data_IF_436044784108
#
_entry.id   IF_436044784108
#
_cell.length_a   1.000
_cell.length_b   1.000
_cell.length_c   1.000
_cell.angle_alpha   90.00
_cell.angle_beta   90.00
_cell.angle_gamma   90.00
#
_symmetry.space_group_name_H-M   'P 1'
#
loop_
_entity.id
_entity.type
_entity.pdbx_description
1 polymer ?
#
# COMPACT_ATOMS: atom_id res chain seq x y z
N UNK A 1 -33.46 26.80 36.09
CA UNK A 1 -33.10 27.32 37.58
C UNK A 1 -32.28 26.28 38.14
N UNK A 2 -30.93 25.79 38.22
CA UNK A 2 -29.91 26.83 37.35
C UNK A 2 -29.06 25.35 37.49
N UNK A 3 -28.22 25.58 36.68
CA UNK A 3 -26.57 25.11 36.57
C UNK A 3 -25.55 25.38 37.86
N UNK A 4 -24.84 24.18 37.73
CA UNK A 4 -23.59 24.47 38.50
C UNK A 4 -22.49 23.80 37.65
N UNK A 5 -21.69 24.80 37.09
CA UNK A 5 -20.70 24.65 36.53
C UNK A 5 -19.83 24.48 37.05
N UNK A 6 -19.02 22.96 37.31
CA UNK A 6 -17.96 23.42 38.01
C UNK A 6 -16.47 23.80 37.15
N UNK A 7 -15.72 25.01 37.69
CA UNK A 7 -14.67 25.77 36.84
C UNK A 7 -13.44 24.86 37.01
N UNK A 8 -13.33 24.26 35.58
CA UNK A 8 -11.95 23.50 35.85
C UNK A 8 -11.25 25.12 35.17
N UNK A 9 -10.01 25.06 36.05
CA UNK A 9 -9.26 26.36 35.49
C UNK A 9 -8.29 25.97 34.54
N UNK A 10 -8.42 27.45 33.73
CA UNK A 10 -7.86 27.81 32.27
C UNK A 10 -6.08 27.54 32.89
N UNK A 11 -6.13 27.35 32.41
CA UNK A 11 -3.92 27.40 31.93
C UNK A 11 -3.83 28.02 30.48
N UNK A 12 -3.31 28.91 30.55
CA UNK A 12 -2.75 29.72 29.36
C UNK A 12 -2.07 29.52 28.82
N UNK A 13 -1.07 29.13 27.51
CA UNK A 13 -0.27 29.23 26.89
C UNK A 13 0.19 27.74 26.82
N UNK A 14 -0.09 26.71 25.97
CA UNK A 14 1.26 25.61 25.40
C UNK A 14 0.67 24.87 24.43
N UNK A 15 0.55 25.00 23.57
CA UNK A 15 0.65 24.23 21.73
C UNK A 15 0.81 22.80 22.58
N UNK A 16 -0.53 22.51 23.10
CA UNK A 16 -0.23 20.64 22.66
C UNK A 16 -1.22 20.50 21.14
N UNK A 17 -0.27 19.51 20.60
CA UNK A 17 0.17 19.33 18.98
C UNK A 17 -1.55 18.58 18.95
N UNK A 18 -2.42 19.23 18.22
CA UNK A 18 -3.54 18.61 17.82
C UNK A 18 -3.60 17.49 17.08
N UNK A 19 -4.08 16.43 18.04
CA UNK A 19 -4.28 15.22 18.05
C UNK A 19 -3.58 14.56 16.38
N UNK A 20 -2.69 14.91 15.63
CA UNK A 20 -2.36 14.53 14.55
C UNK A 20 -2.83 12.76 13.79
N UNK A 21 -4.30 12.19 13.81
CA UNK A 21 -4.65 11.91 13.06
C UNK A 21 -3.49 10.91 12.73
N UNK A 22 -3.34 9.72 13.40
CA UNK A 22 -2.17 8.69 12.55
C UNK A 22 -1.58 8.62 11.08
N UNK A 23 -0.80 9.42 11.05
CA UNK A 23 -0.48 9.53 9.81
C UNK A 23 -0.53 8.08 9.04
N UNK A 24 -1.23 8.46 7.97
CA UNK A 24 -1.64 6.99 7.25
C UNK A 24 -0.47 6.59 7.00
N UNK A 25 -0.33 4.96 7.26
CA UNK A 25 1.10 4.23 6.92
C UNK A 25 0.68 3.66 5.90
N UNK A 26 2.67 4.27 5.43
CA UNK A 26 2.52 3.60 4.13
C UNK A 26 2.96 2.29 3.64
N UNK A 27 2.06 1.53 2.53
CA UNK A 27 2.27 0.02 2.44
C UNK A 27 2.98 -0.01 1.77
N UNK A 28 4.19 -0.83 1.03
CA UNK A 28 4.58 -1.42 -0.27
C UNK A 28 4.62 -3.48 -0.25
N UNK A 29 4.34 -3.43 -1.48
CA UNK A 29 4.58 -4.72 -1.91
C UNK A 29 6.19 -4.82 -2.43
N UNK A 30 6.96 -5.38 -1.98
CA UNK A 30 8.15 -6.26 -2.43
C UNK A 30 8.56 -7.70 -3.10
N UNK A 31 9.11 -7.29 -4.23
CA UNK A 31 9.20 -8.39 -5.07
C UNK A 31 10.52 -8.48 -6.09
N UNK A 32 11.09 -9.60 -6.16
CA UNK A 32 11.83 -10.33 -7.50
C UNK A 32 10.89 -10.28 -8.13
N UNK A 33 11.35 -10.38 -9.80
CA UNK A 33 10.26 -10.68 -11.19
C UNK A 33 10.61 -12.21 -11.70
N UNK A 34 9.62 -12.45 -12.59
CA UNK A 34 9.54 -13.82 -12.98
C UNK A 34 10.98 -14.54 -13.27
N UNK A 35 10.84 -15.78 -13.24
CA UNK A 35 11.73 -16.53 -12.72
C UNK A 35 13.69 -15.76 -12.63
N UNK A 36 13.15 -14.63 -11.25
CA UNK A 36 14.70 -13.84 -10.64
C UNK A 36 14.61 -13.93 -9.95
N UNK A 37 16.05 -15.16 -9.39
CA UNK A 37 16.19 -15.79 -8.05
C UNK A 37 17.06 -14.36 -7.13
N UNK A 38 17.68 -13.13 -7.85
CA UNK A 38 18.24 -12.02 -7.34
C UNK A 38 17.15 -11.11 -6.51
N UNK A 39 16.79 -11.80 -5.03
CA UNK A 39 16.39 -11.38 -4.08
C UNK A 39 17.43 -10.52 -3.37
N UNK A 40 18.83 -10.11 -3.23
CA UNK A 40 19.36 -10.04 -2.46
C UNK A 40 19.56 -8.68 -2.13
N UNK A 41 19.38 -7.72 -3.58
CA UNK A 41 18.52 -6.20 -3.86
C UNK A 41 17.45 -5.59 -3.11
N UNK A 42 16.41 -6.39 -3.61
CA UNK A 42 15.29 -5.91 -2.96
C UNK A 42 15.26 -6.46 -1.27
N UNK A 43 16.11 -7.06 -0.74
CA UNK A 43 15.63 -7.69 0.61
C UNK A 43 16.53 -6.50 1.29
N UNK A 44 17.98 -5.77 0.93
CA UNK A 44 18.22 -4.43 1.14
C UNK A 44 17.02 -3.97 1.15
N UNK A 45 16.66 -3.02 -0.02
CA UNK A 45 15.76 -1.96 0.19
C UNK A 45 14.43 -1.91 1.10
N UNK A 46 14.09 -3.48 1.13
CA UNK A 46 12.85 -3.77 2.07
C UNK A 46 12.88 -3.23 3.34
N UNK A 47 14.81 -4.26 3.97
CA UNK A 47 14.61 -3.26 5.31
C UNK A 47 14.75 -2.11 5.94
N UNK A 48 15.47 -1.31 4.44
CA UNK A 48 15.70 0.13 4.69
C UNK A 48 14.11 0.86 4.66
N UNK A 49 13.23 0.63 4.02
CA UNK A 49 11.91 0.90 3.81
C UNK A 49 10.82 0.44 5.01
N UNK A 50 11.17 -0.75 5.69
CA UNK A 50 10.85 -0.83 7.18
C UNK A 50 11.50 -0.24 8.09
N UNK A 51 12.92 0.31 7.90
CA UNK A 51 13.55 1.40 9.37
C UNK A 51 13.02 2.29 9.13
N UNK A 52 12.39 2.87 7.68
CA UNK A 52 11.86 4.30 7.64
C UNK A 52 10.37 4.38 7.93
N UNK A 53 9.81 3.46 8.23
CA UNK A 53 8.00 3.35 8.96
C UNK A 53 7.44 2.58 8.08
N UNK A 54 7.56 1.91 6.77
CA UNK A 54 7.09 1.96 5.74
C UNK A 54 5.91 0.38 6.14
N UNK A 55 5.27 0.27 6.13
CA UNK A 55 4.63 -1.31 5.88
C UNK A 55 5.11 -1.95 4.81
N UNK A 56 6.07 -3.34 4.96
CA UNK A 56 5.71 -3.92 3.99
C UNK A 56 5.68 -5.36 3.49
N UNK A 57 4.69 -5.94 2.79
CA UNK A 57 4.49 -6.57 2.30
C UNK A 57 5.14 -7.24 1.37
N UNK A 58 6.45 -8.69 1.49
CA UNK A 58 7.22 -8.84 1.40
C UNK A 58 7.01 -10.41 0.60
N UNK A 59 7.23 -10.47 -1.23
CA UNK A 59 6.59 -11.65 -1.42
C UNK A 59 7.57 -12.57 -2.34
N UNK A 60 8.93 -12.31 -1.65
CA UNK A 60 10.12 -12.73 -1.93
C UNK A 60 10.30 -12.93 -3.57
N UNK A 61 11.00 -13.72 -4.22
CA UNK A 61 11.38 -13.64 -5.38
C UNK A 61 10.58 -14.79 -6.47
N UNK A 62 10.99 -14.62 -7.56
CA UNK A 62 10.13 -15.41 -8.99
C UNK A 62 8.65 -15.41 -8.75
N UNK A 63 8.08 -13.88 -9.03
CA UNK A 63 6.65 -13.39 -8.84
C UNK A 63 6.45 -12.83 -9.86
N UNK A 64 5.05 -13.66 -10.41
CA UNK A 64 4.78 -13.19 -11.96
C UNK A 64 3.66 -11.95 -11.35
N UNK A 65 3.84 -10.88 -12.87
CA UNK A 65 2.88 -9.57 -12.61
C UNK A 65 1.66 -9.79 -11.64
N UNK A 66 0.67 -10.64 -12.74
CA UNK A 66 -0.57 -11.43 -11.94
C UNK A 66 -0.30 -11.00 -10.29
N UNK A 67 0.40 -11.86 -9.59
CA UNK A 67 0.69 -12.02 -8.12
C UNK A 67 0.81 -11.22 -7.39
N UNK A 68 1.84 -9.94 -7.93
CA UNK A 68 2.01 -8.63 -7.49
C UNK A 68 0.75 -8.09 -7.58
N UNK A 69 0.49 -7.51 -8.59
CA UNK A 69 -0.95 -6.60 -8.69
C UNK A 69 -1.98 -7.37 -7.92
N UNK A 70 -2.21 -8.92 -8.07
CA UNK A 70 -3.51 -9.10 -7.38
C UNK A 70 -3.47 -8.77 -5.63
N UNK A 71 -1.84 -9.06 -5.55
CA UNK A 71 -1.50 -8.65 -3.82
C UNK A 71 -1.42 -7.19 -3.42
N UNK A 72 -0.76 -6.37 -4.72
CA UNK A 72 -1.20 -4.97 -4.15
C UNK A 72 -2.34 -4.50 -4.21
N UNK A 73 -3.37 -4.37 -4.53
CA UNK A 73 -4.59 -4.56 -4.80
C UNK A 73 -5.37 -4.99 -3.20
N UNK A 74 -5.63 -5.57 -2.90
CA UNK A 74 -5.85 -6.49 -1.70
C UNK A 74 -5.13 -6.43 -0.80
N UNK A 75 -3.80 -5.66 -0.79
CA UNK A 75 -3.05 -4.63 0.30
C UNK A 75 -3.31 -2.95 0.31
N UNK A 76 -4.10 -3.01 -0.62
CA UNK A 76 -4.35 -1.15 -0.60
C UNK A 76 -2.88 -0.34 -0.59
N UNK A 77 -1.95 -1.27 -1.36
CA UNK A 77 -0.69 -0.64 -1.01
C UNK A 77 -0.50 0.87 -1.46
N UNK A 78 0.20 1.65 -1.28
CA UNK A 78 1.01 2.85 -2.32
C UNK A 78 1.93 2.68 -2.88
N UNK A 79 2.76 1.72 -3.22
CA UNK A 79 3.70 1.24 -3.69
C UNK A 79 4.12 -0.02 -3.99
N UNK A 80 4.76 -0.53 -5.33
CA UNK A 80 5.25 -1.46 -5.71
C UNK A 80 6.90 -1.50 -5.83
N UNK A 81 7.53 -2.20 -5.23
CA UNK A 81 8.86 -1.98 -5.57
C UNK A 81 9.62 -3.44 -6.30
N UNK A 82 10.14 -3.67 -7.38
CA UNK A 82 10.42 -4.34 -8.06
C UNK A 82 12.08 -4.76 -8.67
N UNK A 83 12.83 -5.58 -7.71
CA UNK A 83 14.06 -6.06 -8.36
C UNK A 83 13.90 -6.65 -10.17
N UNK A 84 14.39 -6.34 -10.78
CA UNK A 84 14.61 -7.25 -12.15
C UNK A 84 15.83 -7.33 -12.49
N UNK A 85 16.66 -8.50 -12.79
CA UNK A 85 18.00 -8.87 -12.98
C UNK A 85 18.09 -9.78 -14.19
N UNK A 86 17.26 -10.52 -14.25
CA UNK A 86 16.88 -11.39 -15.93
C UNK A 86 16.94 -11.33 -17.12
N UNK A 87 15.95 -9.89 -17.23
CA UNK A 87 16.34 -9.01 -18.46
C UNK A 87 14.50 -9.29 -18.26
N UNK A 88 13.72 -9.44 -19.73
CA UNK A 88 12.01 -8.80 -20.20
C UNK A 88 11.55 -7.60 -19.27
N UNK A 89 12.51 -7.17 -18.51
CA UNK A 89 11.84 -5.78 -17.71
C UNK A 89 11.06 -4.87 -18.33
N UNK A 90 11.73 -4.46 -19.39
CA UNK A 90 10.27 -3.55 -20.75
C UNK A 90 9.16 -3.97 -20.57
N UNK A 91 8.84 -5.53 -21.08
CA UNK A 91 7.73 -6.10 -20.81
C UNK A 91 7.05 -6.37 -19.71
N UNK A 92 7.63 -6.67 -18.95
CA UNK A 92 7.51 -7.27 -17.28
C UNK A 92 6.66 -5.41 -16.48
N UNK A 93 7.13 -4.49 -16.80
CA UNK A 93 6.78 -3.82 -16.27
C UNK A 93 5.54 -2.92 -16.78
N UNK A 94 5.83 -3.08 -18.30
CA UNK A 94 4.81 -2.71 -19.13
C UNK A 94 3.28 -3.07 -18.96
N UNK A 95 3.82 -4.47 -18.73
CA UNK A 95 2.51 -5.48 -18.45
C UNK A 95 1.77 -5.05 -16.88
N UNK A 96 2.96 -4.68 -16.13
CA UNK A 96 2.37 -4.38 -14.39
C UNK A 96 1.33 -3.40 -14.40
N UNK A 97 1.41 -1.96 -15.17
CA UNK A 97 1.19 -1.25 -15.56
C UNK A 97 -0.23 -1.26 -15.62
N UNK A 98 -0.16 -1.87 -16.92
CA UNK A 98 -1.68 -1.89 -18.00
C UNK A 98 -2.50 -2.89 -17.11
N UNK A 99 -2.16 -3.65 -16.25
CA UNK A 99 -2.93 -4.70 -15.40
C UNK A 99 -3.28 -3.80 -13.87
N UNK A 100 -2.33 -2.87 -13.63
CA UNK A 100 -2.90 -2.07 -12.51
C UNK A 100 -4.09 -1.15 -12.62
N UNK A 101 -3.96 -0.36 -13.90
CA UNK A 101 -5.14 0.21 -14.75
C UNK A 101 -6.59 -0.29 -15.49
N UNK A 102 -6.29 -1.52 -15.92
CA UNK A 102 -7.18 -2.49 -16.15
C UNK A 102 -8.16 -2.87 -15.05
N UNK A 103 -7.36 -2.98 -13.75
CA UNK A 103 -7.93 -3.57 -12.53
C UNK A 103 -8.24 -2.36 -11.40
N UNK A 104 -8.19 -0.81 -11.80
CA UNK A 104 -8.25 -0.18 -10.85
C UNK A 104 -7.37 0.22 -9.74
N UNK A 105 -6.04 -0.32 -10.04
CA UNK A 105 -4.80 0.11 -9.69
C UNK A 105 -4.15 1.48 -9.75
N UNK A 106 -4.66 2.04 -10.68
CA UNK A 106 -3.77 3.47 -11.20
C UNK A 106 -3.11 4.52 -10.83
N UNK A 107 -3.64 4.46 -8.96
CA UNK A 107 -3.07 5.24 -8.25
C UNK A 107 -1.77 4.91 -7.56
N UNK A 108 -1.36 3.40 -7.48
CA UNK A 108 -0.15 3.02 -7.12
C UNK A 108 1.12 3.06 -7.93
N UNK A 109 2.05 3.66 -7.15
CA UNK A 109 3.45 3.43 -7.70
C UNK A 109 4.13 2.50 -7.72
N UNK A 110 5.04 2.65 -8.83
CA UNK A 110 5.47 1.65 -9.15
C UNK A 110 7.25 2.23 -9.64
N UNK A 111 8.13 1.25 -8.76
CA UNK A 111 9.31 1.24 -8.82
C UNK A 111 9.84 0.17 -8.83
N UNK A 112 11.20 0.26 -9.30
CA UNK A 112 12.00 -0.71 -9.88
C UNK A 112 13.53 -0.57 -9.96
N UNK A 113 14.52 -1.73 -9.98
CA UNK A 113 15.79 -1.50 -9.89
C UNK A 113 16.60 -2.94 -10.58
N UNK A 114 17.30 -2.98 -11.54
CA UNK A 114 18.09 -3.79 -11.67
C UNK A 114 19.78 -4.23 -12.80
N UNK A 115 20.10 -2.83 -11.31
CA UNK A 115 21.58 -2.25 -11.29
C UNK A 115 21.76 -1.93 -13.09
N UNK A 116 22.68 -2.60 -14.06
CA UNK A 116 22.96 -2.60 -15.13
C UNK A 116 22.35 -3.09 -16.26
N UNK A 117 21.32 -4.04 -16.23
CA UNK A 117 20.54 -4.84 -17.05
C UNK A 117 19.57 -4.09 -17.15
N UNK A 118 18.86 -2.58 -16.73
CA UNK A 118 18.44 -2.12 -17.27
C UNK A 118 18.48 -0.75 -17.59
N UNK A 119 18.77 -0.39 -19.14
CA UNK A 119 19.46 0.92 -19.89
C UNK A 119 19.01 2.08 -20.27
N UNK A 120 19.45 3.08 -19.85
CA UNK A 120 18.99 4.45 -19.89
C UNK A 120 18.10 4.75 -20.99
N UNK A 121 18.07 4.57 -22.33
CA UNK A 121 16.40 3.97 -23.51
C UNK A 121 15.28 3.49 -22.64
N UNK A 122 15.47 2.56 -22.17
CA UNK A 122 14.51 1.54 -21.75
C UNK A 122 13.69 1.85 -20.44
N UNK A 123 14.90 2.41 -19.39
CA UNK A 123 14.34 3.67 -18.34
C UNK A 123 13.27 4.95 -18.66
N UNK A 124 14.08 5.86 -19.43
CA UNK A 124 12.63 6.48 -20.28
C UNK A 124 11.54 6.00 -20.61
N UNK A 125 11.78 5.03 -21.53
CA UNK A 125 10.52 3.96 -22.17
C UNK A 125 9.59 3.71 -20.69
N UNK A 126 10.11 2.92 -20.01
CA UNK A 126 9.16 2.70 -18.37
C UNK A 126 8.82 3.67 -17.93
N UNK A 127 9.82 4.94 -17.56
CA UNK A 127 9.00 6.20 -17.00
C UNK A 127 7.82 6.71 -17.95
N UNK A 128 8.23 6.74 -19.32
CA UNK A 128 6.68 7.47 -20.42
C UNK A 128 5.75 6.14 -20.15
N UNK A 129 6.12 4.99 -20.33
CA UNK A 129 4.70 4.17 -20.08
C UNK A 129 3.86 4.36 -18.80
N UNK A 130 4.45 4.47 -17.77
CA UNK A 130 3.81 4.92 -16.66
C UNK A 130 4.80 4.36 -15.31
N UNK A 131 5.98 3.77 -15.17
CA UNK A 131 6.15 3.90 -14.40
C UNK A 131 7.00 5.00 -13.04
N UNK A 132 6.71 4.55 -12.25
CA UNK A 132 7.31 6.02 -11.23
C UNK A 132 8.68 6.19 -11.00
N UNK A 133 9.94 5.30 -10.85
CA UNK A 133 11.00 5.37 -10.90
C UNK A 133 11.52 3.56 -11.30
N UNK A 134 12.59 4.37 -11.87
CA UNK A 134 13.68 2.82 -11.96
C UNK A 134 14.83 3.46 -11.67
N UNK A 135 15.49 2.63 -10.70
CA UNK A 135 16.64 3.16 -10.32
C UNK A 135 18.30 2.88 -11.33
N UNK A 136 18.68 3.52 -11.70
CA UNK A 136 20.16 2.90 -12.13
C UNK A 136 21.42 2.73 -10.95
N UNK A 137 22.40 2.39 -11.29
CA UNK A 137 23.70 2.48 -10.37
C UNK A 137 24.05 3.78 -9.78
N UNK A 138 23.57 4.90 -11.32
CA UNK A 138 23.99 6.04 -10.76
C UNK A 138 23.41 6.62 -9.90
N UNK A 139 21.99 6.57 -9.98
CA UNK A 139 21.08 6.72 -8.81
C UNK A 139 21.37 6.63 -7.65
N UNK A 140 21.90 5.32 -7.15
CA UNK A 140 22.92 4.47 -5.92
C UNK A 140 24.03 5.49 -5.56
N UNK A 141 24.70 5.93 -6.62
CA UNK A 141 25.99 6.78 -5.96
C UNK A 141 25.58 8.07 -5.56
N UNK A 142 24.40 8.81 -5.93
CA UNK A 142 24.33 9.98 -6.26
C UNK A 142 23.48 9.95 -5.18
N UNK A 143 22.44 9.67 -4.79
CA UNK A 143 21.00 9.26 -3.56
C UNK A 143 21.66 8.27 -2.26
N UNK A 144 22.67 7.42 -3.19
CA UNK A 144 22.98 7.02 -1.03
C UNK A 144 21.42 5.67 -1.58
N UNK A 145 21.84 4.65 -0.98
CA UNK A 145 20.56 3.63 -0.45
C UNK A 145 18.95 4.39 0.18
N UNK A 146 19.16 4.84 1.02
CA UNK A 146 18.10 6.27 1.71
C UNK A 146 17.78 6.97 1.26
N UNK A 147 18.75 7.74 0.25
CA UNK A 147 17.95 8.76 -0.76
C UNK A 147 16.72 8.30 -1.61
N UNK A 148 17.52 7.01 -2.00
CA UNK A 148 16.16 6.30 -2.79
C UNK A 148 15.06 6.11 -2.14
N UNK A 149 15.12 5.29 -0.51
CA UNK A 149 13.88 5.19 0.09
C UNK A 149 13.04 6.57 -0.11
N UNK A 150 13.77 7.13 0.95
CA UNK A 150 13.11 8.49 0.95
C UNK A 150 12.43 9.14 -0.39
N UNK A 151 12.77 9.04 -1.80
CA UNK A 151 12.07 9.29 -2.87
C UNK A 151 11.08 8.28 -2.78
N UNK A 152 11.25 7.30 -2.96
CA UNK A 152 10.13 6.56 -2.85
C UNK A 152 8.94 6.79 -1.95
N UNK A 153 9.17 6.68 -0.67
CA UNK A 153 8.60 7.15 0.54
C UNK A 153 7.72 8.56 0.37
N UNK A 154 7.98 9.77 -0.65
CA UNK A 154 7.64 10.94 -0.95
C UNK A 154 6.79 10.63 -1.81
N UNK A 155 7.44 9.98 -3.09
CA UNK A 155 6.03 9.67 -4.26
C UNK A 155 4.54 9.01 -3.70
N UNK A 156 4.72 8.38 -2.61
CA UNK A 156 3.93 7.67 -2.17
C UNK A 156 2.95 8.24 -1.52
N UNK A 157 3.54 9.24 -0.39
CA UNK A 157 2.85 10.21 0.43
C UNK A 157 1.59 11.02 0.05
N UNK A 158 1.34 10.94 -1.58
CA UNK A 158 0.47 11.74 -2.67
C UNK A 158 -0.41 10.52 -3.03
N UNK A 159 -0.51 9.92 -2.49
CA UNK A 159 -1.70 8.27 -2.55
C UNK A 159 -2.27 8.35 -1.80
N UNK A 160 -2.16 8.62 -0.41
CA UNK A 160 -2.15 8.79 1.11
C UNK A 160 -3.78 9.17 1.09
N UNK A 161 -4.29 10.56 0.24
CA UNK A 161 -5.36 10.98 0.49
C UNK A 161 -6.71 10.48 -0.68
N UNK A 162 -6.64 9.41 -0.71
CA UNK A 162 -7.60 8.56 -1.83
C UNK A 162 -9.09 8.96 -0.90
N UNK A 163 -10.03 9.13 -1.39
CA UNK A 163 -11.47 9.65 -0.58
C UNK A 163 -11.87 8.08 -0.46
N UNK A 164 -12.47 7.91 0.75
CA UNK A 164 -13.67 7.13 1.48
C UNK A 164 -14.39 6.55 -0.23
N UNK A 165 -14.54 5.22 -0.26
CA UNK A 165 -15.61 4.75 -1.62
C UNK A 165 -16.88 5.32 -1.29
N UNK A 166 -17.55 5.92 -2.09
CA UNK A 166 -18.93 6.93 -2.58
C UNK A 166 -20.02 5.73 -2.38
N UNK A 167 -19.94 4.77 -2.70
CA UNK A 167 -21.24 3.80 -2.53
C UNK A 167 -20.49 2.43 -1.84
N UNK A 168 -20.72 1.93 -1.01
CA UNK A 168 -20.80 1.36 0.29
C UNK A 168 -21.60 0.06 -0.22
N UNK A 169 -22.81 0.54 -0.79
CA UNK A 169 -24.10 -0.76 -1.78
C UNK A 169 -22.70 -1.98 -2.42
N UNK A 170 -21.80 -1.13 -3.26
CA UNK A 170 -20.91 -2.23 -4.04
C UNK A 170 -19.93 -3.12 -3.51
N UNK A 171 -20.01 -3.33 -2.03
CA UNK A 171 -19.83 -4.60 -1.13
C UNK A 171 -20.77 -5.86 -1.62
N UNK A 172 -22.06 -5.42 -1.88
CA UNK A 172 -22.93 -6.03 -2.41
C UNK A 172 -22.59 -7.26 -3.59
N UNK A 173 -21.93 -6.43 -4.38
CA UNK A 173 -21.80 -7.16 -5.87
C UNK A 173 -19.90 -7.94 -5.31
N UNK A 174 -19.89 -8.28 -4.32
CA UNK A 174 -18.43 -8.90 -4.64
C UNK A 174 -17.11 -7.90 -4.87
N UNK A 175 -17.28 -6.17 -4.89
CA UNK A 175 -15.71 -5.89 -5.18
C UNK A 175 -15.27 -5.40 -4.45
N UNK A 176 -13.85 -6.71 -4.22
CA UNK A 176 -12.68 -6.58 -3.71
C UNK A 176 -12.17 -5.36 -2.96
N UNK A 177 -11.71 -4.31 -4.55
CA UNK A 177 -11.26 -3.06 -4.21
C UNK A 177 -12.36 -2.22 -2.74
N UNK A 178 -13.03 -2.18 -3.24
CA UNK A 178 -13.74 -1.36 -1.86
C UNK A 178 -13.80 -1.86 -0.82
N UNK A 179 -13.57 -3.28 -0.46
CA UNK A 179 -13.25 -3.87 0.69
C UNK A 179 -12.11 -3.44 1.10
N UNK A 180 -11.14 -3.36 0.53
CA UNK A 180 -10.07 -3.34 0.67
C UNK A 180 -8.93 -2.39 1.19
N UNK A 181 -10.08 -1.43 0.22
CA UNK A 181 -9.83 0.61 1.00
C UNK A 181 -10.74 0.48 2.35
N UNK A 182 -11.77 -0.04 2.63
CA UNK A 182 -12.66 0.05 3.42
C UNK A 182 -11.96 -0.88 4.93
N UNK A 183 -10.95 -1.70 4.47
CA UNK A 183 -10.24 -1.89 5.75
C UNK A 183 -9.31 -0.80 5.75
N UNK A 184 -8.62 -0.28 5.29
CA UNK A 184 -7.88 0.51 4.99
C UNK A 184 -7.91 1.61 5.83
N UNK A 185 -8.89 2.31 5.39
CA UNK A 185 -9.79 3.12 6.03
C UNK A 185 -9.84 2.59 7.88
N UNK A 186 -10.64 1.79 8.14
CA UNK A 186 -11.19 1.40 9.29
C UNK A 186 -9.59 1.13 10.39
N UNK A 187 -8.15 0.52 9.90
CA UNK A 187 -7.39 0.72 10.53
C UNK A 187 -6.81 1.98 10.44
N UNK A 188 -7.57 3.07 9.62
CA UNK A 188 -6.69 4.24 10.21
C UNK A 188 -7.33 5.18 10.87
N UNK A 189 -8.38 4.81 11.35
CA UNK A 189 -9.58 5.38 12.15
C UNK A 189 -10.12 6.87 11.17
N UNK A 190 -10.57 6.63 9.69
CA UNK A 190 -10.35 7.65 8.42
C UNK A 190 -11.73 7.35 8.57
N UNK A 191 -12.72 6.26 8.75
CA UNK A 191 -14.09 6.33 8.48
C UNK A 191 -15.07 7.76 9.64
N UNK A 192 -16.23 7.65 8.45
CA UNK A 192 -17.25 9.16 9.43
C UNK A 192 -17.85 8.22 10.43
N UNK A 193 -19.02 8.73 11.35
CA UNK A 193 -19.88 7.69 11.87
C UNK A 193 -20.71 7.46 10.89
N UNK A 194 -21.21 8.45 9.68
CA UNK A 194 -22.13 8.30 8.88
C UNK A 194 -21.86 6.78 7.52
N UNK A 195 -20.61 6.46 7.91
CA UNK A 195 -19.84 5.55 6.99
C UNK A 195 -19.90 4.12 8.04
N UNK A 196 -19.73 4.63 9.18
CA UNK A 196 -19.95 3.02 10.06
C UNK A 196 -21.54 2.28 10.09
N UNK A 197 -22.64 3.63 10.10
CA UNK A 197 -23.96 3.19 10.10
C UNK A 197 -24.44 2.58 8.81
N UNK A 198 -24.19 3.30 7.79
CA UNK A 198 -24.03 2.31 6.40
C UNK A 198 -23.43 0.68 6.82
N UNK A 199 -22.13 1.16 6.77
CA UNK A 199 -21.82 -0.39 7.18
C UNK A 199 -22.92 -1.50 8.18
N UNK A 200 -23.15 -1.03 9.00
CA UNK A 200 -23.84 -1.49 10.22
C UNK A 200 -25.21 -2.03 9.20
N UNK A 201 -25.70 -0.93 8.51
CA UNK A 201 -27.02 -1.05 7.64
C UNK A 201 -26.96 -2.09 6.82
N UNK A 202 -25.53 -2.25 6.18
CA UNK A 202 -25.62 -3.52 4.86
C UNK A 202 -25.00 -4.61 5.72
N UNK A 203 -24.76 -4.85 6.88
CA UNK A 203 -24.36 -5.87 7.61
C UNK A 203 -25.51 -6.27 7.71
N UNK A 204 -26.92 -5.91 8.07
CA UNK A 204 -28.17 -6.40 8.54
C UNK A 204 -28.87 -6.89 7.41
N UNK A 205 -28.56 -6.55 6.29
CA UNK A 205 -29.70 -6.55 4.90
C UNK A 205 -30.21 -7.95 4.91
N UNK A 206 -31.42 -8.37 4.44
CA UNK A 206 -32.05 -9.92 4.78
C UNK A 206 -31.13 -10.66 3.60
N UNK A 207 -30.54 -10.32 2.80
CA UNK A 207 -29.87 -11.01 1.75
C UNK A 207 -28.70 -11.62 2.40
N UNK A 208 -28.08 -11.20 3.47
CA UNK A 208 -26.70 -11.38 4.22
C UNK A 208 -27.41 -12.68 5.70
N UNK A 209 -28.41 -11.90 6.18
CA UNK A 209 -29.23 -12.20 7.18
C UNK A 209 -29.28 -13.78 7.35
N UNK A 210 -29.40 -14.36 6.74
CA UNK A 210 -29.78 -16.10 6.50
C UNK A 210 -28.15 -17.11 6.64
N UNK A 211 -26.68 -15.95 6.27
CA UNK A 211 -25.87 -16.82 6.17
C UNK A 211 -24.83 -16.68 7.67
N UNK A 212 -25.01 -17.61 8.50
CA UNK A 212 -23.90 -17.50 9.35
C UNK A 212 -22.50 -17.85 8.87
N UNK A 213 -21.87 -17.12 8.65
CA UNK A 213 -20.59 -16.99 8.48
C UNK A 213 -19.37 -17.64 9.37
N UNK A 214 -18.70 -18.72 9.67
CA UNK A 214 -17.68 -18.65 10.47
C UNK A 214 -16.68 -18.14 10.68
N UNK A 215 -16.04 -17.83 11.71
CA UNK A 215 -15.43 -16.85 11.79
C UNK A 215 -14.20 -18.32 12.73
N UNK A 216 -13.23 -18.78 12.11
CA UNK A 216 -11.90 -19.29 12.52
C UNK A 216 -11.34 -18.42 12.97
N UNK A 217 -10.39 -18.18 14.20
CA UNK A 217 -9.38 -18.12 14.76
C UNK A 217 -7.99 -18.91 14.39
N UNK A 218 -7.51 -18.31 14.12
CA UNK A 218 -5.87 -19.31 14.44
C UNK A 218 -4.78 -18.92 14.70
N UNK A 219 -4.55 -19.40 16.25
CA UNK A 219 -3.43 -18.80 16.85
C UNK A 219 -2.36 -19.24 17.32
N UNK A 220 -1.12 -19.21 18.17
CA UNK A 220 0.31 -20.01 18.51
C UNK A 220 1.35 -18.83 18.84
N UNK A 221 2.72 -19.56 18.68
CA UNK A 221 3.28 -18.75 19.16
C UNK A 221 4.89 -18.39 17.77
N UNK A 222 5.60 -17.65 18.08
CA UNK A 222 6.39 -17.12 16.34
C UNK A 222 7.05 -18.92 16.12
N UNK A 223 6.67 -18.60 14.41
CA UNK A 223 7.65 -19.73 13.99
C UNK A 223 7.00 -21.14 14.04
N UNK A 224 5.42 -21.20 14.40
CA UNK A 224 5.08 -22.46 14.53
C UNK A 224 4.18 -22.93 13.35
N UNK A 225 4.26 -22.28 12.55
CA UNK A 225 3.69 -22.47 11.20
C UNK A 225 2.21 -21.80 11.13
N UNK A 226 2.20 -20.68 11.57
CA UNK A 226 0.73 -20.56 11.01
C UNK A 226 0.29 -19.63 10.30
#
# INVERSE_FOLDING_TARGET
MAAVISSASRNPAGNEPELQHAAHKIRFITAASLFDGHDASINIMRRILQSSGAEVIHLGHNRAVSEIVNAALQEDVNGIAVSSYQGGHVEYFKYMIDLLRERGGSHIKVFGGGGGVIVPPEIRELHAHGVTRIFSPEDGQTLGLQGMIDYMVEQCRQTLNQPPPQHLQQLADDHFLTLARLITLIENDALSEAHYQELATLAQHPARQHKTIPVLGITGTGGAGK
#
